data_IF_388446424239
#
_entry.id   IF_388446424239
#
_cell.length_a   1.000
_cell.length_b   1.000
_cell.length_c   1.000
_cell.angle_alpha   90.00
_cell.angle_beta   90.00
_cell.angle_gamma   90.00
#
_symmetry.space_group_name_H-M   'P 1'
#
loop_
_entity.id
_entity.type
_entity.pdbx_description
1 polymer ?
#
# COMPACT_ATOMS: atom_id res chain seq x y z
N UNK A 1 -23.37 -19.41 -29.39
CA UNK A 1 -23.35 -19.98 -27.98
C UNK A 1 -23.84 -19.61 -26.50
N UNK A 2 -24.26 -20.89 -25.12
CA UNK A 2 -24.81 -19.60 -24.72
C UNK A 2 -23.67 -19.34 -23.42
N UNK A 3 -23.67 -17.68 -22.46
CA UNK A 3 -22.41 -17.86 -21.76
C UNK A 3 -22.91 -18.65 -20.26
N UNK A 4 -21.91 -18.88 -19.69
CA UNK A 4 -21.73 -19.82 -18.81
C UNK A 4 -22.82 -19.39 -17.36
N UNK A 5 -23.46 -19.66 -17.23
CA UNK A 5 -24.64 -18.92 -15.92
C UNK A 5 -23.69 -19.05 -14.78
N UNK A 6 -22.72 -19.51 -14.17
CA UNK A 6 -21.93 -19.05 -13.25
C UNK A 6 -21.51 -17.54 -13.36
N UNK A 7 -21.11 -17.38 -14.44
CA UNK A 7 -20.36 -15.99 -14.85
C UNK A 7 -21.18 -14.49 -15.05
N UNK A 8 -22.20 -14.80 -15.16
CA UNK A 8 -23.23 -13.67 -16.13
C UNK A 8 -23.69 -12.39 -15.28
N UNK A 9 -23.65 -12.94 -13.53
CA UNK A 9 -23.63 -11.80 -12.73
C UNK A 9 -22.61 -11.03 -12.45
N UNK A 10 -21.29 -11.71 -12.35
CA UNK A 10 -20.18 -10.87 -12.65
C UNK A 10 -20.28 -10.13 -13.63
N UNK A 11 -20.24 -10.60 -14.69
CA UNK A 11 -19.75 -10.10 -16.10
C UNK A 11 -21.13 -8.32 -16.28
N UNK A 12 -21.92 -8.75 -15.77
CA UNK A 12 -22.90 -7.52 -15.82
C UNK A 12 -22.17 -6.61 -14.49
N UNK A 13 -21.41 -7.11 -13.63
CA UNK A 13 -20.69 -5.97 -12.32
C UNK A 13 -19.94 -5.73 -13.36
N UNK A 14 -19.21 -6.57 -14.12
CA UNK A 14 -17.70 -5.85 -14.67
C UNK A 14 -18.25 -4.57 -15.38
N UNK A 15 -18.80 -4.67 -16.52
CA UNK A 15 -19.93 -4.00 -17.27
C UNK A 15 -20.01 -2.29 -16.71
N UNK A 16 -20.41 -2.54 -15.15
CA UNK A 16 -20.84 -1.72 -14.45
C UNK A 16 -19.72 -1.02 -13.76
N UNK A 17 -18.54 -1.64 -13.57
CA UNK A 17 -16.90 -0.87 -12.99
C UNK A 17 -17.08 -1.73 -11.58
N UNK A 18 -18.23 -2.47 -10.95
CA UNK A 18 -18.82 -2.57 -9.51
C UNK A 18 -18.01 -4.02 -9.11
N UNK A 19 -17.25 -4.70 -9.85
CA UNK A 19 -15.97 -6.06 -9.30
C UNK A 19 -14.67 -5.44 -8.96
N UNK A 20 -14.50 -5.81 -7.81
CA UNK A 20 -13.29 -5.52 -7.27
C UNK A 20 -12.33 -6.51 -8.02
N UNK A 21 -11.00 -5.59 -7.67
CA UNK A 21 -9.91 -6.06 -8.44
C UNK A 21 -9.48 -7.18 -8.80
N UNK A 22 -9.93 -8.34 -8.09
CA UNK A 22 -8.96 -9.58 -8.09
C UNK A 22 -9.98 -10.33 -9.40
N UNK A 23 -11.54 -10.34 -8.13
CA UNK A 23 -12.25 -10.95 -8.74
C UNK A 23 -12.56 -10.45 -10.89
N UNK A 24 -12.17 -9.10 -10.73
CA UNK A 24 -12.42 -8.17 -11.94
C UNK A 24 -11.21 -8.91 -13.31
N UNK A 25 -9.85 -9.09 -12.36
CA UNK A 25 -8.63 -10.12 -13.34
C UNK A 25 -9.21 -11.56 -13.64
N UNK A 26 -9.50 -12.43 -12.43
CA UNK A 26 -10.13 -13.40 -12.57
C UNK A 26 -10.97 -13.93 -13.67
N UNK A 27 -12.26 -12.91 -13.63
CA UNK A 27 -12.91 -13.26 -14.85
C UNK A 27 -12.62 -12.91 -15.79
N UNK A 28 -11.59 -11.59 -16.17
CA UNK A 28 -11.01 -11.38 -17.63
C UNK A 28 -9.99 -12.76 -17.70
N UNK A 29 -9.58 -13.12 -16.89
CA UNK A 29 -8.89 -14.45 -17.42
C UNK A 29 -9.16 -15.59 -18.02
N UNK A 30 -11.23 -15.54 -17.44
CA UNK A 30 -12.09 -16.82 -17.89
C UNK A 30 -12.60 -16.01 -19.78
N UNK A 31 -12.71 -14.97 -19.71
CA UNK A 31 -12.94 -14.22 -21.01
C UNK A 31 -12.04 -14.49 -22.05
N UNK A 32 -10.78 -14.98 -21.87
CA UNK A 32 -9.82 -15.34 -22.63
C UNK A 32 -9.98 -16.64 -23.57
N UNK A 33 -10.44 -17.08 -22.82
CA UNK A 33 -11.03 -18.96 -22.79
C UNK A 33 -12.60 -18.95 -23.77
N UNK A 34 -13.73 -18.10 -22.96
CA UNK A 34 -14.88 -18.17 -23.74
C UNK A 34 -15.11 -17.02 -24.23
N UNK A 35 -15.85 -17.98 -25.74
CA UNK A 35 -16.36 -17.06 -26.33
C UNK A 35 -17.93 -16.78 -25.96
N UNK A 36 -18.31 -17.42 -25.61
CA UNK A 36 -19.55 -17.37 -25.02
C UNK A 36 -20.31 -16.07 -23.94
N UNK A 37 -19.31 -15.85 -23.04
CA UNK A 37 -18.94 -15.03 -22.52
C UNK A 37 -18.49 -13.63 -22.50
N UNK A 38 -17.42 -13.53 -23.57
CA UNK A 38 -16.96 -12.37 -24.30
C UNK A 38 -18.21 -11.84 -25.13
N UNK A 39 -18.66 -12.67 -25.99
CA UNK A 39 -20.15 -12.28 -26.74
C UNK A 39 -21.03 -11.44 -25.67
N UNK A 40 -21.42 -11.82 -24.73
CA UNK A 40 -21.77 -11.98 -23.46
C UNK A 40 -21.48 -10.39 -22.80
N UNK A 41 -20.96 -10.15 -22.57
CA UNK A 41 -19.89 -8.71 -22.16
C UNK A 41 -20.19 -7.92 -22.98
N UNK A 42 -20.08 -8.39 -24.46
CA UNK A 42 -20.03 -7.02 -25.77
C UNK A 42 -21.43 -6.57 -25.53
N UNK A 43 -22.53 -7.60 -25.39
CA UNK A 43 -24.05 -7.34 -25.70
C UNK A 43 -23.74 -6.14 -24.14
N UNK A 44 -24.02 -6.81 -22.91
CA UNK A 44 -23.80 -6.02 -21.85
C UNK A 44 -23.51 -4.15 -21.74
N UNK A 45 -22.25 -4.62 -22.27
CA UNK A 45 -21.67 -3.34 -22.63
C UNK A 45 -22.21 -2.20 -23.48
N UNK A 46 -22.54 -2.48 -24.27
CA UNK A 46 -23.13 -2.23 -25.32
C UNK A 46 -24.60 -1.42 -25.04
N UNK A 47 -25.49 -2.20 -24.26
CA UNK A 47 -26.60 -1.55 -23.50
C UNK A 47 -26.02 -0.75 -22.35
N UNK A 48 -25.37 -1.02 -21.50
CA UNK A 48 -24.70 0.26 -20.21
C UNK A 48 -24.16 1.55 -21.38
N UNK A 49 -23.60 1.32 -22.30
CA UNK A 49 -22.68 2.68 -22.85
C UNK A 49 -24.09 3.58 -23.87
N UNK A 50 -25.20 2.42 -24.17
CA UNK A 50 -26.75 3.51 -24.92
C UNK A 50 -27.17 3.99 -23.63
N UNK A 51 -27.46 3.53 -21.99
CA UNK A 51 -27.64 3.92 -21.15
C UNK A 51 -27.23 5.01 -20.71
N UNK A 52 -26.15 5.40 -20.43
CA UNK A 52 -25.11 6.48 -20.43
C UNK A 52 -25.19 7.02 -21.50
N UNK A 53 -25.11 7.24 -22.63
CA UNK A 53 -25.37 8.11 -23.68
C UNK A 53 -26.42 8.69 -23.73
N UNK A 54 -27.50 7.93 -23.30
CA UNK A 54 -28.83 8.42 -23.01
C UNK A 54 -29.47 9.63 -21.69
N UNK A 55 -28.68 8.87 -21.10
CA UNK A 55 -27.89 9.53 -19.48
C UNK A 55 -28.31 11.14 -20.14
N UNK A 56 -29.75 11.67 -19.74
CA UNK A 56 -30.14 12.84 -20.00
C UNK A 56 -29.43 13.59 -19.50
N UNK A 57 -28.72 14.82 -20.27
CA UNK A 57 -27.56 15.33 -19.54
C UNK A 57 -27.88 16.44 -18.21
N UNK A 58 -27.29 15.95 -17.29
CA UNK A 58 -27.85 16.33 -15.82
C UNK A 58 -26.98 17.81 -16.31
N UNK A 59 -27.19 18.58 -16.06
CA UNK A 59 -26.93 19.99 -15.85
C UNK A 59 -25.36 20.01 -14.92
N UNK A 60 -25.01 19.61 -14.56
CA UNK A 60 -23.99 19.47 -13.95
C UNK A 60 -22.43 19.63 -14.41
N UNK A 61 -22.89 20.66 -15.03
CA UNK A 61 -21.36 21.47 -15.44
C UNK A 61 -20.42 20.98 -14.19
N UNK A 62 -19.45 20.15 -14.83
CA UNK A 62 -18.20 19.77 -13.58
C UNK A 62 -17.11 21.29 -14.10
N UNK A 63 -17.71 22.04 -12.61
CA UNK A 63 -16.17 23.73 -12.83
C UNK A 63 -15.51 23.56 -13.52
N UNK A 64 -14.84 24.42 -13.98
CA UNK A 64 -13.18 24.47 -14.79
C UNK A 64 -12.30 24.09 -14.00
N UNK A 65 -12.20 24.73 -12.84
CA UNK A 65 -11.61 24.18 -11.40
C UNK A 65 -11.05 22.55 -11.12
N UNK A 66 -12.65 22.31 -11.37
CA UNK A 66 -12.26 20.15 -11.00
C UNK A 66 -11.64 19.89 -12.15
N UNK A 67 -12.40 20.31 -12.99
CA UNK A 67 -11.28 19.80 -14.93
C UNK A 67 -9.83 20.13 -14.31
N UNK A 68 -9.65 21.44 -14.19
CA UNK A 68 -8.10 21.67 -13.92
C UNK A 68 -7.20 21.02 -12.66
N UNK A 69 -8.48 20.38 -12.01
CA UNK A 69 -7.77 19.63 -10.80
C UNK A 69 -6.83 18.02 -11.01
N UNK A 70 -8.21 17.73 -11.78
CA UNK A 70 -8.23 16.66 -12.02
C UNK A 70 -6.85 15.87 -13.20
N UNK A 71 -7.00 16.74 -13.87
CA UNK A 71 -5.74 16.81 -15.06
C UNK A 71 -4.44 17.13 -14.62
N UNK A 72 -4.78 17.91 -13.74
CA UNK A 72 -3.48 17.89 -12.71
C UNK A 72 -2.95 16.66 -11.78
N UNK A 73 -3.87 16.25 -11.44
CA UNK A 73 -4.00 15.57 -10.37
C UNK A 73 -3.00 13.91 -11.26
N UNK A 74 -3.99 13.92 -12.35
CA UNK A 74 -3.46 12.74 -13.13
C UNK A 74 -2.00 13.08 -13.79
N UNK A 75 -1.14 14.09 -14.22
CA UNK A 75 -0.65 14.47 -14.84
C UNK A 75 0.86 14.10 -13.99
N UNK A 76 0.37 14.16 -12.44
CA UNK A 76 1.29 14.43 -11.68
C UNK A 76 1.71 13.07 -10.93
N UNK A 77 0.64 12.00 -11.12
CA UNK A 77 0.62 10.38 -11.29
C UNK A 77 1.49 10.07 -12.18
N UNK A 78 1.15 10.68 -13.83
CA UNK A 78 2.33 10.12 -14.57
C UNK A 78 3.26 10.26 -14.50
N UNK A 79 3.63 11.47 -13.98
CA UNK A 79 5.05 11.88 -14.13
C UNK A 79 5.99 11.77 -12.97
N UNK A 80 5.52 11.29 -11.79
CA UNK A 80 5.87 10.50 -10.37
C UNK A 80 6.46 8.65 -10.90
N UNK A 81 5.70 8.26 -11.87
CA UNK A 81 6.41 6.83 -12.30
C UNK A 81 7.43 7.17 -13.21
N UNK A 82 7.99 8.40 -14.16
CA UNK A 82 8.74 8.66 -15.05
C UNK A 82 10.32 8.92 -13.87
N UNK A 83 9.97 9.71 -12.92
CA UNK A 83 11.03 9.95 -12.15
C UNK A 83 11.88 8.49 -11.04
N UNK A 84 10.53 7.87 -10.40
CA UNK A 84 10.63 6.33 -9.99
C UNK A 84 11.60 5.65 -11.10
N UNK A 85 11.07 5.47 -12.27
CA UNK A 85 11.99 4.85 -13.18
C UNK A 85 13.56 5.13 -13.44
N UNK A 86 13.38 6.78 -13.55
CA UNK A 86 15.16 7.02 -13.50
C UNK A 86 16.07 7.48 -12.57
N UNK A 87 15.33 7.18 -11.22
CA UNK A 87 15.55 6.96 -10.02
C UNK A 87 16.20 5.59 -9.95
N UNK A 88 15.37 4.72 -10.27
CA UNK A 88 15.99 3.48 -10.65
C UNK A 88 17.24 2.98 -11.09
N UNK A 89 17.37 3.85 -12.34
CA UNK A 89 18.21 3.54 -13.19
C UNK A 89 19.83 4.24 -12.71
N UNK A 90 19.38 5.69 -12.01
CA UNK A 90 20.57 5.82 -11.79
C UNK A 90 21.00 5.35 -10.31
N UNK A 91 20.46 4.94 -9.23
CA UNK A 91 20.64 4.16 -8.30
C UNK A 91 21.23 2.80 -9.12
N UNK A 92 20.90 2.01 -9.80
CA UNK A 92 21.77 0.87 -10.58
C UNK A 92 23.12 1.55 -11.03
N UNK A 93 23.05 2.02 -12.04
CA UNK A 93 24.30 2.48 -12.12
C UNK A 93 25.47 3.07 -11.11
N UNK A 94 25.13 3.40 -9.78
CA UNK A 94 26.20 4.41 -8.35
C UNK A 94 26.28 3.05 -8.19
N UNK A 95 25.32 1.95 -8.11
CA UNK A 95 25.97 0.57 -7.09
C UNK A 95 27.02 0.10 -7.91
N UNK A 96 27.55 0.05 -9.42
CA UNK A 96 27.80 -0.57 -9.93
C UNK A 96 29.83 0.25 -9.62
N UNK A 97 29.56 1.25 -9.41
CA UNK A 97 30.86 1.77 -8.98
C UNK A 97 31.61 1.76 -7.39
N UNK A 98 30.60 0.96 -6.64
CA UNK A 98 31.35 1.10 -5.07
C UNK A 98 31.69 -0.42 -4.89
N UNK A 99 31.60 -1.10 -5.64
CA UNK A 99 32.33 -2.70 -6.10
C UNK A 99 33.46 -2.92 -6.70
N UNK A 100 33.96 -1.72 -7.05
CA UNK A 100 35.63 -1.93 -7.88
C UNK A 100 37.05 -2.02 -6.11
N UNK A 101 36.74 -0.95 -5.12
CA UNK A 101 37.87 -1.19 -4.27
C UNK A 101 37.73 -2.68 -3.37
N UNK A 102 37.04 -3.56 -3.15
CA UNK A 102 37.09 -4.58 -2.94
C UNK A 102 37.89 -5.72 -3.40
N UNK A 103 37.94 -5.59 -4.97
CA UNK A 103 38.60 -6.31 -5.56
C UNK A 103 39.86 -6.67 -5.44
N UNK A 104 40.05 -4.57 -4.96
CA UNK A 104 41.66 -4.05 -5.15
C UNK A 104 42.04 -5.13 -3.67
N UNK A 105 41.42 -4.87 -3.12
CA UNK A 105 41.89 -5.36 -1.85
C UNK A 105 41.83 -6.65 -1.65
N UNK A 106 41.17 -7.50 -1.65
CA UNK A 106 41.28 -8.88 -2.40
C UNK A 106 42.64 -9.11 -2.92
N UNK A 107 43.01 -8.61 -3.85
CA UNK A 107 44.28 -8.79 -4.63
C UNK A 107 45.57 -8.67 -3.87
N UNK A 108 45.44 -7.50 -3.13
CA UNK A 108 46.17 -7.61 -1.81
C UNK A 108 46.54 -8.20 -0.62
N UNK A 109 45.27 -8.61 -0.24
CA UNK A 109 45.15 -9.83 0.94
C UNK A 109 45.46 -10.90 0.56
N UNK A 110 45.13 -11.63 -0.92
CA UNK A 110 46.18 -12.85 -1.80
C UNK A 110 47.42 -12.16 -1.40
N UNK A 111 48.04 -11.29 -2.15
CA UNK A 111 49.70 -11.10 -2.41
C UNK A 111 49.83 -11.13 -0.84
N UNK A 112 49.46 -10.93 0.54
CA UNK A 112 50.36 -11.07 1.48
C UNK A 112 50.17 -12.10 2.21
N UNK A 113 48.90 -13.11 1.56
CA UNK A 113 48.81 -14.01 2.26
C UNK A 113 49.97 -14.63 1.95
N UNK A 114 50.15 -15.15 0.55
CA UNK A 114 51.48 -15.72 -0.20
C UNK A 114 52.41 -15.35 0.46
N UNK A 115 53.07 -13.96 0.65
CA UNK A 115 54.38 -13.76 1.53
C UNK A 115 54.28 -14.03 2.93
N UNK A 116 53.09 -14.72 3.21
CA UNK A 116 52.84 -15.06 4.78
C UNK A 116 53.16 -16.63 4.95
N UNK A 117 52.62 -17.29 3.88
CA UNK A 117 53.06 -19.00 3.46
C UNK A 117 54.57 -19.03 3.59
N UNK A 118 55.47 -18.65 3.03
CA UNK A 118 56.92 -18.60 2.71
C UNK A 118 57.31 -17.95 4.46
N UNK A 119 57.10 -17.62 5.12
CA UNK A 119 57.53 -18.05 6.57
C UNK A 119 57.06 -18.49 7.69
N UNK A 120 57.71 -19.47 8.26
CA UNK A 120 57.33 -20.34 9.15
C UNK A 120 57.64 -19.35 10.85
N UNK A 121 56.55 -19.64 11.50
CA UNK A 121 56.43 -19.24 12.65
C UNK A 121 55.92 -17.92 13.43
N UNK A 122 54.38 -18.27 13.87
CA UNK A 122 53.95 -17.96 15.19
C UNK A 122 52.78 -17.42 15.21
N UNK A 123 51.83 -17.71 16.50
CA UNK A 123 50.19 -17.50 16.00
C UNK A 123 49.59 -16.68 16.77
N UNK A 124 48.54 -16.31 16.42
CA UNK A 124 47.31 -15.81 16.86
C UNK A 124 46.68 -15.59 17.79
N UNK A 125 46.07 -14.44 17.90
CA UNK A 125 45.06 -14.31 19.40
C UNK A 125 44.05 -13.87 18.83
N UNK A 126 42.83 -14.57 19.65
CA UNK A 126 41.51 -14.54 19.52
C UNK A 126 40.55 -13.23 19.42
N UNK A 127 39.49 -13.30 18.86
CA UNK A 127 37.88 -12.34 18.51
C UNK A 127 37.86 -11.65 20.05
N UNK A 128 37.65 -10.71 20.38
CA UNK A 128 36.79 -10.07 21.57
C UNK A 128 35.29 -10.20 21.03
N UNK A 129 33.99 -10.57 21.37
CA UNK A 129 33.24 -10.80 21.52
C UNK A 129 32.56 -8.90 21.89
N UNK A 130 31.27 -9.06 20.66
CA UNK A 130 30.66 -8.19 20.83
C UNK A 130 29.56 -8.18 22.34
N UNK A 131 29.18 -7.28 23.02
CA UNK A 131 28.34 -6.75 23.60
C UNK A 131 26.73 -6.50 23.31
N UNK A 132 26.09 -7.16 23.35
CA UNK A 132 24.69 -7.11 22.77
C UNK A 132 24.23 -5.60 24.20
N UNK A 133 23.98 -4.45 24.23
CA UNK A 133 23.31 -3.50 24.68
C UNK A 133 21.73 -4.19 25.04
N UNK A 134 21.40 -4.67 26.13
CA UNK A 134 19.97 -5.05 26.30
C UNK A 134 19.09 -2.72 26.76
N UNK A 135 18.31 -2.78 25.93
CA UNK A 135 17.37 -1.58 26.07
C UNK A 135 16.46 -2.11 26.75
N UNK A 136 16.40 -0.72 27.90
CA UNK A 136 15.63 -0.75 29.15
C UNK A 136 13.62 -0.66 29.00
N UNK A 137 13.25 -1.64 29.86
CA UNK A 137 11.49 -1.58 29.70
C UNK A 137 11.40 -0.86 30.13
N UNK A 138 11.14 0.60 29.74
CA UNK A 138 10.44 1.25 30.38
C UNK A 138 8.43 1.53 29.99
N UNK A 139 8.28 0.38 30.25
CA UNK A 139 6.24 0.01 30.36
C UNK A 139 5.47 1.71 31.00
N UNK A 140 5.45 2.39 30.30
CA UNK A 140 4.44 3.65 30.80
C UNK A 140 3.04 3.34 29.63
N UNK A 141 1.92 3.25 30.91
CA UNK A 141 0.58 3.38 30.46
C UNK A 141 0.54 4.56 29.82
N UNK A 142 0.39 4.50 28.72
CA UNK A 142 0.33 5.57 27.69
C UNK A 142 -1.61 5.47 27.44
N UNK A 143 -1.99 6.93 28.00
CA UNK A 143 -3.52 7.23 27.88
C UNK A 143 -3.79 7.00 25.90
N UNK A 144 -5.17 6.46 26.22
CA UNK A 144 -5.53 5.71 25.27
C UNK A 144 -5.96 7.39 24.04
N UNK A 145 -5.64 8.00 23.70
CA UNK A 145 -4.97 8.97 22.34
C UNK A 145 -4.59 8.63 21.06
N UNK A 146 -4.73 8.64 20.25
CA UNK A 146 -3.92 8.63 18.61
C UNK A 146 -2.95 8.46 18.24
N UNK A 147 -2.59 10.20 18.86
CA UNK A 147 -0.87 10.24 19.11
C UNK A 147 -0.19 9.02 19.50
N UNK A 148 -0.57 8.55 21.05
CA UNK A 148 0.32 7.77 21.48
C UNK A 148 0.21 6.11 20.73
N UNK A 149 -0.80 5.83 19.97
CA UNK A 149 -1.20 4.73 19.08
C UNK A 149 -0.05 4.80 17.77
N UNK A 150 -0.09 6.23 17.60
CA UNK A 150 1.09 6.45 16.32
C UNK A 150 2.14 6.33 16.67
N UNK A 151 2.73 6.76 17.81
CA UNK A 151 3.95 6.66 18.16
C UNK A 151 4.66 5.27 18.67
N UNK A 152 3.79 4.46 18.93
CA UNK A 152 4.01 3.13 19.11
C UNK A 152 4.19 2.31 17.79
N UNK A 153 3.27 2.62 16.85
CA UNK A 153 3.02 1.63 15.44
C UNK A 153 4.76 1.90 14.84
N UNK A 154 5.07 3.49 15.03
CA UNK A 154 6.31 3.79 14.50
C UNK A 154 7.05 3.22 14.60
N UNK A 155 7.16 2.66 16.10
CA UNK A 155 8.78 1.90 17.14
C UNK A 155 8.59 0.41 16.68
N UNK A 156 7.43 -0.35 16.50
CA UNK A 156 7.26 -1.59 16.38
C UNK A 156 5.77 -1.63 15.94
N UNK A 157 5.28 -2.88 15.17
CA UNK A 157 4.19 -3.57 15.35
C UNK A 157 3.60 -4.21 16.33
N UNK A 158 4.45 -5.21 17.19
CA UNK A 158 4.53 -6.18 18.22
C UNK A 158 3.96 -4.85 19.67
N UNK A 159 4.53 -4.10 19.29
CA UNK A 159 4.46 -3.30 20.82
C UNK A 159 3.18 -2.53 20.79
N UNK A 160 2.16 -2.21 19.32
CA UNK A 160 1.03 -1.58 19.25
C UNK A 160 0.13 -3.09 19.61
N UNK A 161 0.64 -4.33 19.20
CA UNK A 161 -0.44 -5.44 19.24
C UNK A 161 -0.59 -5.08 21.00
N UNK A 162 0.27 -5.55 21.57
CA UNK A 162 0.45 -5.58 22.99
C UNK A 162 -0.23 -4.21 24.00
N UNK A 163 -0.41 -3.49 23.70
CA UNK A 163 -0.88 -2.08 23.53
C UNK A 163 -2.29 -2.37 23.71
N UNK A 164 -2.83 -2.54 22.47
CA UNK A 164 -4.05 -2.60 21.89
C UNK A 164 -5.28 -3.72 22.82
N UNK A 165 -4.15 -5.03 22.70
CA UNK A 165 -4.74 -5.65 23.47
C UNK A 165 -4.83 -5.82 24.66
N UNK A 166 -3.88 -5.17 25.49
CA UNK A 166 -3.94 -4.63 27.06
C UNK A 166 -5.08 -3.72 27.12
N UNK A 167 -5.02 -2.79 26.54
CA UNK A 167 -6.32 -1.54 26.99
C UNK A 167 -8.30 -2.37 26.51
N UNK A 168 -7.91 -3.20 24.98
CA UNK A 168 -9.15 -4.14 25.36
C UNK A 168 -9.88 -5.25 26.13
N UNK A 169 -8.77 -5.42 26.95
CA UNK A 169 -8.70 -5.58 28.37
C UNK A 169 -9.90 -5.60 29.68
N UNK A 170 -8.76 -3.83 29.42
CA UNK A 170 -9.56 -2.66 30.64
C UNK A 170 -11.03 -2.75 30.55
N UNK A 171 -11.85 -3.00 31.69
CA UNK A 171 -13.17 -2.70 32.09
C UNK A 171 -13.38 -1.61 31.88
N UNK A 172 -14.09 -0.85 31.17
CA UNK A 172 -14.57 0.44 30.83
C UNK A 172 -15.16 0.96 31.76
N UNK A 173 -14.62 2.56 31.88
CA UNK A 173 -15.17 3.28 33.36
C UNK A 173 -16.85 3.21 33.03
N UNK A 174 -18.06 3.32 33.93
CA UNK A 174 -19.00 3.93 33.88
C UNK A 174 -19.60 4.94 33.17
N UNK A 175 -20.28 4.72 31.60
CA UNK A 175 -20.95 5.59 30.74
C UNK A 175 -21.61 6.73 31.13
N UNK A 176 -21.07 7.51 31.36
CA UNK A 176 -22.04 9.06 31.54
C UNK A 176 -23.03 9.09 30.22
N UNK A 177 -24.80 8.88 30.32
CA UNK A 177 -25.26 8.94 29.27
C UNK A 177 -25.75 10.26 28.85
N UNK A 178 -24.95 10.53 27.58
CA UNK A 178 -25.23 11.96 27.58
C UNK A 178 -26.42 12.03 26.47
N UNK A 179 -27.90 12.51 26.58
CA UNK A 179 -28.92 12.57 26.10
C UNK A 179 -28.96 14.08 25.62
N UNK A 180 -28.90 13.87 23.72
CA UNK A 180 -29.26 15.18 22.95
C UNK A 180 -30.59 15.24 22.64
N UNK A 181 -31.36 15.40 23.19
CA UNK A 181 -32.54 16.71 22.43
C UNK A 181 -33.16 17.50 22.79
N UNK A 182 -33.47 18.39 22.70
CA UNK A 182 -34.68 18.44 21.42
C UNK A 182 -34.41 20.31 21.70
N UNK A 183 -34.46 20.28 19.76
CA UNK A 183 -34.52 21.63 19.46
C UNK A 183 -36.22 22.30 19.01
N UNK A 184 -36.64 23.44 19.30
CA UNK A 184 -37.82 23.67 19.39
C UNK A 184 -38.14 24.05 18.28
N UNK A 185 -39.22 23.42 16.90
CA UNK A 185 -39.48 24.22 15.74
C UNK A 185 -40.32 25.58 16.07
N UNK A 186 -40.25 26.70 16.06
CA UNK A 186 -40.53 28.33 15.78
C UNK A 186 -41.90 27.94 14.67
N UNK A 187 -43.07 28.00 14.82
CA UNK A 187 -44.11 28.65 14.50
C UNK A 187 -44.10 30.16 14.20
N UNK A 188 -44.26 30.47 12.78
CA UNK A 188 -44.49 31.72 12.60
C UNK A 188 -45.73 32.36 12.16
N UNK A 189 -46.22 33.36 12.40
CA UNK A 189 -47.29 34.01 12.73
C UNK A 189 -47.89 34.56 11.42
N UNK A 190 -49.24 34.41 10.78
CA UNK A 190 -49.32 35.50 9.58
C UNK A 190 -49.19 36.82 9.60
#
# INVERSE_FOLDING_TARGET
MKPCSKYRKRIAWLALDALDVQQARDLRAHLEACEGCRRYLADISGVTEKLNAAKIEAGIQASESFHQKVVGALRSEETASAWETLADLAGRRLHGRVAWPVIGAAVVVIAALFLFVQRPGIPLPAPTGAQAVLKPNVKRDLDPTISNYQMVANRSLEELDELLTRQGNRNPPPIQIYTASTLPRANAPD
#
